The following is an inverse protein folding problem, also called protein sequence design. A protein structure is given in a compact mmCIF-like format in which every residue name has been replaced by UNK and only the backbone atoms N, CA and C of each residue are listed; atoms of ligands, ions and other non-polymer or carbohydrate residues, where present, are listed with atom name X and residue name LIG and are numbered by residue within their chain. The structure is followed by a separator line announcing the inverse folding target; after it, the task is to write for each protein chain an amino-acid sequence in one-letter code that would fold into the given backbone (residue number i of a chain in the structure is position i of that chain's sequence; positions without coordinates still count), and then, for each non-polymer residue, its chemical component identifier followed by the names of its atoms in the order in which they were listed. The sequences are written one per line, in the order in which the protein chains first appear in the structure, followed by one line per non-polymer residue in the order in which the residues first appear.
data_IF_180303209945
#
_entry.id   IF_180303209945
#
_cell.length_a   1.000
_cell.length_b   1.000
_cell.length_c   1.000
_cell.angle_alpha   90.00
_cell.angle_beta   90.00
_cell.angle_gamma   90.00
#
_symmetry.space_group_name_H-M   'P 1'
#
loop_
_entity.id
_entity.type
_entity.pdbx_description
1 polymer ?
#
# COMPACT_ATOMS: atom_id res chain seq x y z
N UNK A 1 -18.26 20.36 14.60
CA UNK A 1 -17.51 21.59 13.73
C UNK A 1 -17.96 20.88 12.33
N UNK A 2 -18.52 21.83 11.37
CA UNK A 2 -18.31 21.22 10.07
C UNK A 2 -17.20 21.93 9.25
N UNK A 3 -16.54 20.84 8.22
CA UNK A 3 -15.48 21.06 7.87
C UNK A 3 -15.42 22.20 6.98
N UNK A 4 -14.47 23.59 6.92
CA UNK A 4 -14.45 24.56 6.50
C UNK A 4 -14.98 24.12 4.74
N UNK A 5 -15.77 25.08 4.31
CA UNK A 5 -16.08 25.10 2.78
C UNK A 5 -15.03 26.01 2.34
N UNK A 6 -13.99 24.93 1.42
CA UNK A 6 -12.66 25.86 0.82
C UNK A 6 -11.42 25.40 0.93
N UNK A 7 -11.59 24.18 2.02
CA UNK A 7 -9.64 23.51 1.62
C UNK A 7 -9.61 22.74 0.18
N UNK A 8 -8.56 23.35 -0.26
CA UNK A 8 -8.23 22.46 -1.52
C UNK A 8 -8.17 20.82 -0.77
N UNK A 9 -9.07 19.79 -1.38
CA UNK A 9 -8.89 18.57 -1.65
C UNK A 9 -7.43 17.93 -1.38
N UNK A 10 -6.82 17.01 -0.40
CA UNK A 10 -5.76 17.04 -0.68
C UNK A 10 -5.65 15.77 -2.31
N UNK A 11 -7.17 15.00 -2.00
CA UNK A 11 -7.52 13.92 -3.08
C UNK A 11 -9.06 14.53 -3.34
N UNK A 12 -9.02 14.63 -4.86
CA UNK A 12 -10.12 14.83 -5.35
C UNK A 12 -11.24 13.29 -5.67
N UNK A 13 -10.51 12.46 -5.43
CA UNK A 13 -10.60 10.69 -5.60
C UNK A 13 -11.14 10.05 -4.18
N UNK A 14 -12.36 8.93 -4.29
CA UNK A 14 -12.40 8.22 -3.05
C UNK A 14 -10.93 7.66 -2.65
N UNK A 15 -10.06 7.94 -1.48
CA UNK A 15 -8.91 7.68 -1.04
C UNK A 15 -9.39 6.87 0.49
N UNK A 16 -9.38 5.97 0.45
CA UNK A 16 -9.13 5.38 2.31
C UNK A 16 -7.99 5.05 3.14
N UNK A 17 -8.07 5.01 4.32
CA UNK A 17 -7.01 4.45 5.15
C UNK A 17 -5.79 5.01 4.86
N UNK A 18 -5.76 6.38 4.55
CA UNK A 18 -4.26 6.71 4.67
C UNK A 18 -3.32 6.75 5.53
N UNK A 19 -1.61 6.54 5.39
CA UNK A 19 -1.07 6.04 6.38
C UNK A 19 -0.04 6.81 5.40
N UNK A 20 0.97 7.91 6.29
CA UNK A 20 2.26 9.03 6.37
C UNK A 20 3.26 8.52 7.13
N UNK A 21 4.28 8.63 6.51
CA UNK A 21 5.82 8.22 6.91
C UNK A 21 6.80 9.35 6.07
N UNK A 22 7.70 9.50 7.24
CA UNK A 22 9.17 10.29 6.33
C UNK A 22 10.04 9.75 6.05
N UNK A 23 10.66 9.66 4.97
CA UNK A 23 11.56 9.12 4.58
C UNK A 23 13.10 9.87 5.14
N UNK A 24 14.37 9.34 5.03
CA UNK A 24 15.40 9.53 6.00
C UNK A 24 15.92 10.98 4.76
N UNK A 25 15.32 12.03 4.06
CA UNK A 25 15.49 12.68 3.30
C UNK A 25 14.40 14.22 3.75
N UNK A 26 13.79 13.63 4.39
CA UNK A 26 12.42 14.34 5.21
C UNK A 26 11.51 14.90 4.46
N UNK A 27 11.09 13.92 3.32
CA UNK A 27 10.25 13.92 2.60
C UNK A 27 8.81 13.15 3.15
N UNK A 28 7.86 13.78 3.14
CA UNK A 28 6.63 12.96 3.03
C UNK A 28 6.24 11.69 2.24
N UNK A 29 5.64 11.17 2.64
CA UNK A 29 5.52 9.74 2.19
C UNK A 29 3.55 9.56 1.94
N UNK A 30 2.81 9.21 1.26
CA UNK A 30 1.52 9.19 1.80
C UNK A 30 1.20 7.53 1.13
N UNK A 31 0.90 6.44 1.80
CA UNK A 31 0.47 5.51 1.25
C UNK A 31 -1.02 5.23 1.87
N UNK A 32 -2.33 4.70 0.74
CA UNK A 32 -3.85 4.69 0.86
C UNK A 32 -4.60 3.66 -0.24
N UNK A 33 -5.47 3.44 0.69
CA UNK A 33 -6.00 2.38 -0.18
C UNK A 33 -7.22 3.64 -1.60
N UNK A 34 -6.87 3.06 -2.72
CA UNK A 34 -7.17 3.60 -3.54
C UNK A 34 -8.59 2.94 -3.92
N UNK A 35 -9.62 3.26 -3.91
CA UNK A 35 -11.39 2.74 -3.68
C UNK A 35 -11.40 2.04 -5.39
N UNK A 36 -12.49 1.45 -5.68
CA UNK A 36 -12.46 -0.15 -6.77
C UNK A 36 -12.97 0.94 -7.77
N UNK A 37 -14.22 1.70 -7.76
CA UNK A 37 -15.03 2.60 -8.67
C UNK A 37 -14.10 3.57 -9.45
N UNK A 38 -13.02 3.92 -9.24
CA UNK A 38 -12.41 4.79 -10.22
C UNK A 38 -11.10 3.77 -10.58
N UNK A 39 -10.64 2.56 -10.19
CA UNK A 39 -9.64 1.82 -10.43
C UNK A 39 -9.89 0.56 -11.32
N UNK A 40 -10.41 0.35 -12.50
CA UNK A 40 -10.71 0.05 -13.14
C UNK A 40 -9.29 0.00 -14.23
N UNK A 41 -8.53 -1.48 -14.65
CA UNK A 41 -8.60 -2.88 -13.39
C UNK A 41 -8.46 -3.01 -12.05
N UNK A 42 -9.32 -3.65 -11.11
CA UNK A 42 -9.34 -3.63 -10.21
C UNK A 42 -7.96 -4.20 -9.49
N UNK A 43 -6.92 -4.46 -10.27
CA UNK A 43 -5.60 -5.10 -10.05
C UNK A 43 -4.24 -3.75 -9.11
N UNK A 44 -5.18 -2.31 -10.04
CA UNK A 44 -4.50 -1.50 -9.66
C UNK A 44 -4.60 -0.62 -8.11
N UNK A 45 -4.60 -1.45 -7.03
CA UNK A 45 -4.82 -1.05 -5.84
C UNK A 45 -3.87 0.06 -5.27
N UNK A 46 -4.06 0.24 -3.70
CA UNK A 46 -2.97 1.47 -3.44
C UNK A 46 -2.15 2.97 -4.09
N UNK A 47 -2.68 3.63 -3.63
CA UNK A 47 -2.13 4.70 -3.98
C UNK A 47 -1.36 5.43 -3.48
N UNK A 48 -0.17 6.47 -3.96
CA UNK A 48 0.94 6.82 -3.54
C UNK A 48 1.27 8.34 -3.44
N UNK A 49 1.47 9.01 -3.09
CA UNK A 49 1.39 10.90 -3.14
C UNK A 49 2.81 10.83 -2.08
N UNK A 50 3.22 12.41 -2.51
CA UNK A 50 4.65 12.84 -1.58
C UNK A 50 4.61 14.41 -1.32
N UNK A 51 5.24 14.60 -0.67
CA UNK A 51 5.17 16.10 0.06
C UNK A 51 6.62 16.45 0.55
N UNK A 52 7.04 17.55 0.65
CA UNK A 52 8.13 18.40 0.80
C UNK A 52 7.80 19.09 2.85
N UNK A 53 6.27 19.27 2.95
CA UNK A 53 6.31 19.88 3.94
C UNK A 53 5.01 19.56 4.99
N UNK A 54 4.35 18.76 4.45
CA UNK A 54 3.33 17.68 4.69
C UNK A 54 1.76 18.69 4.29
N UNK A 55 1.78 19.49 3.53
CA UNK A 55 0.99 20.37 3.81
C UNK A 55 0.44 20.21 2.21
N UNK A 56 1.57 20.64 1.07
CA UNK A 56 1.33 20.44 -0.04
C UNK A 56 1.57 18.96 -0.68
N UNK A 57 0.99 18.38 -1.20
CA UNK A 57 1.40 16.80 -1.69
C UNK A 57 1.30 16.97 -3.39
N UNK A 58 1.97 16.15 -3.61
CA UNK A 58 1.70 15.59 -5.53
C UNK A 58 0.44 14.97 -6.14
N UNK A 59 0.78 15.40 -7.30
CA UNK A 59 -1.10 14.57 -7.74
C UNK A 59 -0.79 13.23 -7.55
N UNK A 60 -1.98 11.99 -6.38
CA UNK A 60 -1.51 10.85 -6.52
C UNK A 60 -1.41 10.00 -7.46
N UNK A 61 -0.64 8.43 -7.68
CA UNK A 61 -0.42 7.95 -8.33
C UNK A 61 -1.31 6.27 -7.58
N UNK A 62 -1.76 6.32 -8.53
CA UNK A 62 -2.47 4.58 -8.52
C UNK A 62 -1.94 3.50 -8.56
N UNK A 63 -1.47 2.28 -8.14
CA UNK A 63 -0.43 1.00 -8.41
C UNK A 63 0.70 1.22 -8.16
N UNK A 64 0.18 1.71 -7.02
CA UNK A 64 1.71 1.93 -6.07
C UNK A 64 2.29 0.26 -5.15
N UNK A 65 0.80 -0.66 -4.86
CA UNK A 65 0.79 -1.63 -5.07
C UNK A 65 -0.27 -2.79 -5.31
N UNK A 66 -0.19 -3.74 -5.57
CA UNK A 66 -1.31 -4.60 -5.91
C UNK A 66 -1.81 -5.81 -4.83
N UNK A 67 -2.83 -6.11 -5.34
CA UNK A 67 -3.57 -7.71 -4.38
C UNK A 67 -2.77 -9.02 -5.01
N UNK A 68 -2.03 -8.71 -6.05
CA UNK A 68 -1.54 -10.36 -6.31
C UNK A 68 -0.16 -10.05 -5.77
N UNK A 69 0.28 -11.05 -4.55
CA UNK A 69 1.23 -11.64 -3.77
C UNK A 69 2.18 -12.75 -4.35
N UNK A 70 3.21 -12.17 -4.43
CA UNK A 70 4.54 -13.47 -4.67
C UNK A 70 4.81 -14.02 -3.64
N UNK A 71 4.48 -15.15 -3.55
CA UNK A 71 5.06 -16.21 -2.71
C UNK A 71 6.77 -16.63 -2.76
N UNK A 72 7.13 -16.70 -1.58
CA UNK A 72 8.05 -17.14 -1.47
C UNK A 72 9.14 -18.63 -2.54
N UNK A 73 7.43 -19.23 -2.71
CA UNK A 73 7.82 -20.47 -3.58
C UNK A 73 7.78 -19.93 -5.02
N UNK A 74 7.52 -18.57 -5.51
CA UNK A 74 6.92 -18.39 -6.96
C UNK A 74 5.87 -18.37 -7.37
N UNK A 75 5.05 -19.03 -6.30
CA UNK A 75 3.37 -18.90 -6.92
C UNK A 75 3.17 -17.73 -6.70
N UNK A 76 1.83 -16.95 -7.46
CA UNK A 76 1.35 -16.01 -7.23
C UNK A 76 0.16 -16.19 -6.22
N UNK A 77 -0.43 -15.46 -5.54
CA UNK A 77 -1.84 -15.64 -4.90
C UNK A 77 -2.60 -14.38 -5.19
N UNK A 78 -3.40 -14.51 -6.06
CA UNK A 78 -4.46 -13.39 -6.32
C UNK A 78 -5.44 -12.87 -5.17
N UNK A 79 -5.33 -11.94 -4.43
CA UNK A 79 -6.43 -11.72 -3.35
C UNK A 79 -7.47 -10.39 -4.39
N UNK A 80 -8.87 -10.42 -3.69
CA UNK A 80 -9.83 -9.58 -3.93
C UNK A 80 -9.03 -8.10 -3.62
N UNK A 81 -8.89 -7.70 -2.53
CA UNK A 81 -8.47 -6.90 -1.79
C UNK A 81 -6.91 -7.04 -0.92
N UNK A 82 -6.49 -5.41 -1.41
CA UNK A 82 -5.32 -5.41 -0.39
C UNK A 82 -5.18 -3.88 -0.30
N UNK A 83 -5.05 -3.64 1.18
CA UNK A 83 -5.72 -2.57 2.32
C UNK A 83 -4.83 -1.79 3.27
N UNK A 84 -5.20 -0.63 4.20
CA UNK A 84 -4.71 -0.15 5.13
C UNK A 84 -2.99 -0.19 4.81
N UNK A 85 -2.21 0.15 4.03
CA UNK A 85 -1.04 0.10 3.70
C UNK A 85 -0.47 1.39 4.67
N UNK A 86 0.21 0.48 5.48
CA UNK A 86 1.55 0.66 6.75
C UNK A 86 2.93 0.49 6.28
N UNK A 87 3.94 1.62 6.49
CA UNK A 87 5.29 1.45 5.83
C UNK A 87 5.67 1.61 7.57
N UNK A 88 7.21 0.15 7.47
CA UNK A 88 7.53 0.16 8.75
C UNK A 88 9.32 0.78 8.13
N UNK A 89 9.90 1.44 9.13
CA UNK A 89 11.12 2.04 8.16
C UNK A 89 11.93 1.79 9.38
N UNK A 90 13.18 1.83 8.46
CA UNK A 90 14.63 1.78 9.64
C UNK A 90 14.60 2.64 10.36
N UNK A 91 15.17 2.79 11.97
CA UNK A 91 14.88 3.50 12.71
C UNK A 91 15.95 4.76 12.59
N UNK A 92 17.14 3.97 11.67
CA UNK A 92 18.59 4.79 11.67
C UNK A 92 18.98 5.65 10.47
N UNK A 93 18.36 5.47 9.13
CA UNK A 93 18.30 5.91 7.75
C UNK A 93 17.23 6.47 7.23
N UNK A 94 15.83 6.25 7.94
CA UNK A 94 14.52 6.08 7.38
C UNK A 94 14.29 5.70 5.92
N UNK A 95 15.26 5.03 6.20
CA UNK A 95 14.77 3.74 4.67
C UNK A 95 13.67 2.84 4.89
N UNK A 96 12.82 2.26 3.76
CA UNK A 96 11.78 1.49 3.73
C UNK A 96 12.43 -0.17 4.24
N UNK A 97 11.86 -1.07 5.22
CA UNK A 97 11.84 -2.27 5.32
C UNK A 97 10.77 -2.98 5.38
N UNK A 98 9.74 -2.77 5.42
CA UNK A 98 8.44 -3.91 5.12
C UNK A 98 7.28 -2.01 4.96
N UNK A 99 6.37 -3.28 3.99
CA UNK A 99 4.59 -2.73 4.17
C UNK A 99 4.08 -3.76 4.32
N UNK A 100 3.52 -3.11 5.61
CA UNK A 100 2.29 -4.23 6.14
C UNK A 100 0.89 -3.56 5.66
N UNK A 101 0.08 -4.52 5.53
CA UNK A 101 -1.14 -4.61 4.89
C UNK A 101 -2.11 -5.60 5.13
N UNK A 102 -3.14 -5.39 5.08
CA UNK A 102 -4.10 -6.31 5.08
C UNK A 102 -4.59 -6.94 3.93
N UNK A 103 -5.30 -8.21 3.50
CA UNK A 103 -5.47 -8.83 2.83
C UNK A 103 -7.07 -9.94 2.88
N UNK A 104 -7.79 -9.62 1.85
CA UNK A 104 -8.98 -10.22 1.59
C UNK A 104 -9.10 -10.83 0.71
N UNK A 105 -10.37 -11.75 0.95
CA UNK A 105 -10.50 -12.53 -0.73
C UNK A 105 -9.45 -13.52 -1.44
N UNK A 106 -8.63 -13.92 -0.62
CA UNK A 106 -7.25 -14.90 -1.04
C UNK A 106 -7.87 -15.88 -1.40
N UNK A 107 -7.79 -17.20 -2.19
CA UNK A 107 -7.76 -18.18 -2.42
C UNK A 107 -7.52 -19.12 -1.68
N UNK A 108 -8.51 -20.23 -1.09
CA UNK A 108 -8.12 -21.39 0.16
C UNK A 108 -7.14 -22.52 -0.90
N UNK A 109 -7.41 -22.34 -1.83
CA UNK A 109 -6.61 -23.36 -2.70
C UNK A 109 -5.54 -22.66 -3.32
N UNK A 110 -4.15 -23.16 -3.33
CA UNK A 110 -3.23 -22.82 -4.48
C UNK A 110 -2.52 -24.42 -5.03
N UNK A 111 -1.32 -23.87 -5.52
CA UNK A 111 -1.23 -24.78 -6.91
C UNK A 111 -0.58 -26.05 -5.81
N UNK A 112 -0.92 -26.77 -5.79
CA UNK A 112 -0.36 -27.86 -4.71
C UNK A 112 -0.60 -28.00 -3.59
N UNK A 113 -1.66 -26.80 -2.64
CA UNK A 113 -1.43 -26.31 -1.56
C UNK A 113 -2.34 -25.54 -0.76
N UNK A 114 -3.20 -26.27 0.47
CA UNK A 114 -3.98 -24.80 0.80
C UNK A 114 -3.55 -23.94 1.73
N UNK A 115 -3.86 -23.19 1.61
CA UNK A 115 -3.58 -21.50 2.41
C UNK A 115 -4.84 -21.33 3.17
N UNK A 116 -5.14 -21.71 4.57
CA UNK A 116 -5.79 -21.74 5.94
C UNK A 116 -6.67 -20.55 5.69
N UNK A 117 -5.75 -19.45 5.54
CA UNK A 117 -6.13 -17.82 5.65
C UNK A 117 -7.39 -17.28 4.52
N UNK A 118 -7.56 -18.24 3.37
CA UNK A 118 -8.17 -18.06 2.50
C UNK A 118 -10.08 -17.75 3.08
N UNK A 119 -10.27 -17.59 3.96
CA UNK A 119 -11.75 -17.32 4.30
C UNK A 119 -11.65 -16.35 5.58
N UNK A 120 -10.57 -15.68 5.59
CA UNK A 120 -10.35 -14.79 6.48
C UNK A 120 -9.56 -13.56 5.74
N UNK A 121 -9.90 -12.45 6.37
CA UNK A 121 -8.90 -11.25 6.44
C UNK A 121 -6.91 -11.90 7.28
N UNK A 122 -6.20 -11.60 6.60
CA UNK A 122 -4.65 -11.30 7.08
C UNK A 122 -3.79 -10.36 6.78
N UNK A 123 -3.09 -10.62 7.79
CA UNK A 123 -1.58 -9.33 7.25
C UNK A 123 -1.13 -9.64 6.42
N UNK A 124 -0.61 -9.42 5.78
CA UNK A 124 0.79 -9.22 4.40
C UNK A 124 1.84 -8.03 5.23
N UNK A 125 3.15 -8.90 5.80
CA UNK A 125 4.33 -8.06 6.07
C UNK A 125 5.20 -8.42 4.50
N UNK A 126 5.35 -7.41 3.83
CA UNK A 126 6.14 -7.45 2.66
C UNK A 126 7.30 -6.92 2.79
N UNK A 127 8.60 -7.58 3.00
CA UNK A 127 9.80 -6.66 2.63
C UNK A 127 10.17 -6.01 1.66
N UNK A 128 10.76 -4.82 2.25
CA UNK A 128 11.23 -3.48 0.96
C UNK A 128 12.59 -4.05 0.92
N UNK A 129 12.87 -3.79 -0.58
CA UNK A 129 14.15 -3.80 -0.70
C UNK A 129 15.13 -3.28 -0.10
N UNK A 130 16.50 -3.57 -0.02
CA UNK A 130 17.41 -3.02 0.49
C UNK A 130 18.43 -3.11 -1.41
N UNK A 131 18.79 -2.09 -1.88
CA UNK A 131 19.10 -2.58 -3.37
C UNK A 131 20.65 -3.50 -2.98
N UNK A 132 20.35 -4.35 -3.11
CA UNK A 132 21.87 -5.40 -3.39
C UNK A 132 22.56 -4.22 -4.34
N UNK A 133 23.71 -3.52 -3.92
CA UNK A 133 24.51 -3.26 -4.94
C UNK A 133 25.51 -4.23 -5.46
N UNK A 134 25.31 -5.02 -6.11
CA UNK A 134 26.09 -5.75 -6.90
C UNK A 134 27.18 -4.91 -7.16
N UNK A 135 28.56 -5.75 -6.36
CA UNK A 135 29.81 -5.03 -6.33
C UNK A 135 30.26 -6.13 -7.65
#
# INVERSE_FOLDING_TARGET
AAAPKGGVRVFDHTAEDPSVFVDGRGNFHMLLNALPYLCVPKGRQGGHAWSRDGRTWSEPRVGAFGASVQLAGGEVMECERRERPQMVLDPESGAPLALVSALVGCPRRMVGRVYRGGVDSFTLVQRMGKEEVQN
#
